data_IF_606350926158
#
_entry.id   IF_606350926158
#
_cell.length_a   1.000
_cell.length_b   1.000
_cell.length_c   1.000
_cell.angle_alpha   90.00
_cell.angle_beta   90.00
_cell.angle_gamma   90.00
#
_symmetry.space_group_name_H-M   'P 1'
#
loop_
_entity.id
_entity.type
_entity.pdbx_description
1 polymer ?
#
# COMPACT_ATOMS: atom_id res chain seq x y z
N UNK A 1 20.37 -1.35 4.53
CA UNK A 1 20.13 0.48 5.17
C UNK A 1 18.25 -0.61 5.38
N UNK A 2 18.07 0.46 6.59
CA UNK A 2 16.90 0.41 6.66
C UNK A 2 15.53 0.90 6.01
N UNK A 3 15.04 0.32 5.02
CA UNK A 3 14.43 1.25 4.01
C UNK A 3 13.12 1.54 4.51
N UNK A 4 12.72 2.51 3.92
CA UNK A 4 11.32 3.28 4.59
C UNK A 4 11.08 4.38 3.81
N UNK A 5 9.54 4.51 3.82
CA UNK A 5 8.48 4.91 2.60
C UNK A 5 9.03 6.30 2.73
N UNK A 6 9.56 6.64 3.80
CA UNK A 6 9.48 8.47 4.31
C UNK A 6 10.34 8.77 3.95
N UNK A 7 11.59 7.98 3.26
CA UNK A 7 12.92 8.68 2.67
C UNK A 7 12.62 8.88 1.31
N UNK A 8 11.35 8.64 0.89
CA UNK A 8 10.88 8.46 -1.06
C UNK A 8 10.17 10.21 -1.47
N UNK A 9 9.82 10.71 -0.16
CA UNK A 9 8.77 12.24 -0.23
C UNK A 9 7.52 11.37 -0.41
N UNK A 10 7.12 10.38 0.22
CA UNK A 10 5.67 9.92 0.22
C UNK A 10 5.22 10.58 1.57
N UNK A 11 3.99 10.59 1.35
CA UNK A 11 3.17 11.85 3.19
C UNK A 11 2.03 10.54 3.06
N UNK A 12 1.58 10.32 4.61
CA UNK A 12 0.56 9.20 4.62
C UNK A 12 -0.96 9.50 4.47
N UNK A 13 -1.32 11.03 4.18
CA UNK A 13 -2.34 11.52 2.96
C UNK A 13 -2.87 11.00 2.11
N UNK A 14 -1.55 10.46 1.43
CA UNK A 14 -1.43 9.67 0.22
C UNK A 14 -1.67 8.22 -0.35
N UNK A 15 -1.55 7.72 1.27
CA UNK A 15 -1.92 6.26 1.23
C UNK A 15 -3.12 5.46 0.36
N UNK A 16 -4.64 6.56 1.19
CA UNK A 16 -5.23 5.70 0.60
C UNK A 16 -6.37 5.59 -1.17
N UNK A 17 -4.93 6.61 -1.65
CA UNK A 17 -5.36 6.73 -3.03
C UNK A 17 -4.15 5.89 -3.81
N UNK A 18 -3.58 5.32 -3.07
CA UNK A 18 -2.01 4.24 -3.36
C UNK A 18 -2.93 3.18 -3.18
N UNK A 19 -3.39 3.04 -2.17
CA UNK A 19 -4.03 1.63 -2.13
C UNK A 19 -5.46 1.93 -3.36
N UNK A 20 -6.14 2.00 -3.70
CA UNK A 20 -7.07 2.71 -4.91
C UNK A 20 -6.43 2.42 -6.41
N UNK A 21 -4.98 3.06 -6.00
CA UNK A 21 -4.99 2.54 -7.44
C UNK A 21 -4.50 1.86 -7.66
N UNK A 22 -3.69 0.92 -6.60
CA UNK A 22 -3.07 -0.21 -7.00
C UNK A 22 -4.24 -1.57 -7.34
N UNK A 23 -5.12 -1.77 -6.76
CA UNK A 23 -6.33 -2.06 -7.32
C UNK A 23 -6.87 -1.76 -8.48
N UNK A 24 -7.16 -0.70 -8.39
CA UNK A 24 -7.48 0.13 -9.87
C UNK A 24 -6.58 -0.66 -11.03
N UNK A 25 -5.16 -0.29 -11.38
CA UNK A 25 -4.15 -0.48 -12.22
C UNK A 25 -3.88 -2.24 -12.22
N UNK A 26 -3.70 -2.73 -10.75
CA UNK A 26 -3.72 -4.23 -10.97
C UNK A 26 -3.95 -5.11 -9.60
N UNK A 27 -5.53 -4.70 -9.65
CA UNK A 27 -6.66 -5.37 -8.95
C UNK A 27 -6.85 -7.25 -9.55
N UNK A 28 -6.69 -7.31 -10.66
CA UNK A 28 -6.64 -8.58 -11.35
C UNK A 28 -5.29 -9.80 -10.67
N UNK A 29 -4.29 -9.16 -9.98
CA UNK A 29 -2.90 -9.77 -9.48
C UNK A 29 -3.36 -10.26 -7.78
N UNK A 30 -4.30 -9.41 -7.47
CA UNK A 30 -4.94 -9.42 -5.89
C UNK A 30 -5.12 -10.43 -5.61
N UNK A 31 -6.13 -11.43 -6.21
CA UNK A 31 -6.38 -12.51 -5.86
C UNK A 31 -5.26 -14.17 -5.56
N UNK A 32 -4.22 -13.72 -6.22
CA UNK A 32 -2.77 -14.34 -6.59
C UNK A 32 -2.14 -14.50 -4.59
N UNK A 33 -2.68 -13.25 -3.86
CA UNK A 33 -2.26 -13.34 -2.17
C UNK A 33 -2.16 -14.22 -1.74
N UNK A 34 -1.55 -14.78 -0.43
CA UNK A 34 -2.20 -16.10 0.32
C UNK A 34 -3.14 -15.49 0.90
N UNK A 35 -3.72 -14.29 1.07
CA UNK A 35 -5.28 -13.93 1.94
C UNK A 35 -5.64 -12.34 1.03
N UNK A 36 -7.20 -12.82 1.11
CA UNK A 36 -7.92 -11.29 0.57
C UNK A 36 -6.97 -10.30 1.31
N UNK A 37 -6.86 -8.46 0.34
CA UNK A 37 -6.63 -7.82 0.65
C UNK A 37 -7.57 -7.08 0.73
N UNK A 38 -8.19 -6.05 1.60
CA UNK A 38 -9.03 -4.82 1.79
C UNK A 38 -7.87 -3.68 1.45
N UNK A 39 -9.06 -2.53 0.86
CA UNK A 39 -7.99 -1.35 0.68
C UNK A 39 -7.19 -0.92 2.03
N UNK A 40 -8.50 -0.92 3.24
CA UNK A 40 -7.64 -0.34 4.56
C UNK A 40 -6.61 -1.24 4.88
N UNK A 41 -6.81 -2.88 4.38
CA UNK A 41 -5.29 -3.44 4.52
C UNK A 41 -4.12 -2.70 3.92
N UNK A 42 -4.13 -2.33 2.62
CA UNK A 42 -3.02 -1.92 1.97
C UNK A 42 -2.70 -0.73 2.67
N UNK A 43 -3.22 0.43 2.80
CA UNK A 43 -3.37 1.07 3.65
C UNK A 43 -2.60 1.13 4.94
N UNK A 44 -3.00 0.10 5.77
CA UNK A 44 -1.95 -0.65 7.32
C UNK A 44 -0.50 -0.61 7.05
N UNK A 45 -0.81 -1.97 5.84
CA UNK A 45 0.59 -1.89 4.81
C UNK A 45 1.68 -0.71 5.37
N UNK A 46 0.93 0.05 4.43
CA UNK A 46 1.87 1.54 4.07
C UNK A 46 2.70 2.41 5.51
N UNK A 47 1.25 2.55 6.24
CA UNK A 47 1.71 2.65 7.50
C UNK A 47 2.57 2.04 8.45
N UNK A 48 2.41 0.67 8.67
CA UNK A 48 3.94 0.04 8.99
C UNK A 48 5.11 0.09 8.04
N UNK A 49 5.22 -0.03 6.72
CA UNK A 49 6.51 0.19 6.29
C UNK A 49 6.74 1.77 6.21
N UNK A 50 6.12 3.11 6.76
CA UNK A 50 6.14 4.23 6.72
C UNK A 50 7.98 4.72 7.10
N UNK A 51 7.70 4.67 8.34
CA UNK A 51 8.89 4.66 9.62
C UNK A 51 10.44 3.85 9.46
#
# INVERSE_FOLDING_TARGET
>A
GDLKMSDYGIVPEEFPEMARNAKEAMGFLFPNDPAPLSDEDCVAIYRASYK
#
